data_IF_176771324043
#
_entry.id   IF_176771324043
#
_cell.length_a   1.000
_cell.length_b   1.000
_cell.length_c   1.000
_cell.angle_alpha   90.00
_cell.angle_beta   90.00
_cell.angle_gamma   90.00
#
_symmetry.space_group_name_H-M   'P 1'
#
loop_
_entity.id
_entity.type
_entity.pdbx_description
1 polymer ?
#
# COMPACT_ATOMS: atom_id res chain seq x y z
N UNK A 1 -19.66 0.63 17.11
CA UNK A 1 -19.09 1.51 16.39
C UNK A 1 -17.45 0.69 15.45
N UNK A 2 -17.82 1.39 13.75
CA UNK A 2 -16.79 0.68 13.18
C UNK A 2 -15.50 1.13 13.58
N UNK A 3 -14.44 0.76 13.97
CA UNK A 3 -13.47 1.62 14.11
C UNK A 3 -12.57 1.49 12.79
N UNK A 4 -12.28 2.37 11.66
CA UNK A 4 -11.37 2.99 11.04
C UNK A 4 -10.21 2.45 11.14
N UNK A 5 -9.40 1.33 11.24
CA UNK A 5 -8.13 1.05 11.42
C UNK A 5 -7.25 1.31 10.35
N UNK A 6 -7.61 2.27 9.34
CA UNK A 6 -7.02 2.82 8.06
C UNK A 6 -6.32 4.25 8.76
N UNK A 7 -5.03 4.32 8.32
CA UNK A 7 -3.81 5.50 8.39
C UNK A 7 -4.40 6.38 7.32
N UNK A 8 -4.53 7.78 7.05
CA UNK A 8 -4.50 8.49 6.42
C UNK A 8 -2.74 8.72 6.24
N UNK A 9 -2.00 8.77 4.96
CA UNK A 9 -0.56 9.11 4.87
C UNK A 9 -0.70 9.95 3.81
N UNK A 10 0.24 10.82 4.17
CA UNK A 10 0.21 11.88 3.58
C UNK A 10 2.40 12.30 3.55
N UNK A 11 3.04 13.06 2.69
CA UNK A 11 4.03 13.44 2.53
C UNK A 11 4.64 13.64 3.89
N UNK A 12 4.14 14.55 4.83
CA UNK A 12 4.19 14.31 6.42
C UNK A 12 4.96 13.24 7.12
N UNK A 13 4.23 12.17 7.03
CA UNK A 13 4.31 11.00 7.95
C UNK A 13 4.60 10.04 6.91
N UNK A 14 4.86 9.89 5.67
CA UNK A 14 5.38 8.55 5.05
C UNK A 14 6.20 7.78 5.31
N UNK A 15 7.72 8.76 5.45
CA UNK A 15 8.68 7.94 6.32
C UNK A 15 8.64 7.17 7.49
N UNK A 16 8.00 7.89 8.52
CA UNK A 16 7.31 7.35 10.07
C UNK A 16 6.30 5.96 9.84
N UNK A 17 5.62 6.06 8.64
CA UNK A 17 4.51 5.18 8.63
C UNK A 17 4.96 3.56 7.47
N UNK A 18 5.92 4.22 6.58
CA UNK A 18 6.29 3.39 5.61
C UNK A 18 7.55 2.15 6.27
N UNK A 19 8.30 2.94 6.83
CA UNK A 19 9.48 2.57 7.30
C UNK A 19 9.71 2.22 8.64
N UNK A 20 8.88 3.20 9.63
CA UNK A 20 9.11 2.53 11.03
C UNK A 20 10.18 2.93 11.45
N UNK A 21 10.53 2.04 12.81
CA UNK A 21 11.58 2.62 13.75
C UNK A 21 12.83 1.30 13.14
N UNK A 22 12.47 0.38 12.45
CA UNK A 22 13.18 -1.23 12.09
C UNK A 22 13.24 -1.52 10.84
N UNK A 23 12.49 -0.87 9.96
CA UNK A 23 12.53 -1.09 8.54
C UNK A 23 11.66 -2.42 8.70
N UNK A 24 10.76 -2.65 8.87
CA UNK A 24 10.11 -4.07 9.42
C UNK A 24 8.37 -4.33 8.90
N UNK A 25 7.89 -2.59 8.63
CA UNK A 25 6.26 -2.82 8.59
C UNK A 25 6.25 -3.56 6.90
N UNK A 26 5.05 -3.69 7.13
CA UNK A 26 4.25 -4.30 6.11
C UNK A 26 2.91 -3.32 6.14
N UNK A 27 2.67 -3.11 4.75
CA UNK A 27 1.86 -1.47 4.34
C UNK A 27 1.25 -1.76 3.04
N UNK A 28 0.02 -2.06 3.06
CA UNK A 28 -1.08 -1.56 1.86
C UNK A 28 -1.48 -0.33 2.07
N UNK A 29 -1.56 0.38 0.48
CA UNK A 29 -2.18 1.85 0.52
C UNK A 29 -2.92 1.62 -0.52
N UNK A 30 -3.88 1.93 -0.11
CA UNK A 30 -5.46 3.01 -1.08
C UNK A 30 -4.73 4.18 -1.65
N UNK A 31 -4.79 4.41 -2.94
CA UNK A 31 -4.25 5.39 -3.76
C UNK A 31 -6.07 5.84 -4.20
N UNK A 32 -6.54 7.07 -3.76
CA UNK A 32 -7.53 7.00 -4.41
C UNK A 32 -8.12 8.93 -3.59
N UNK A 33 -9.45 9.04 -5.04
CA UNK A 33 -10.28 10.59 -4.54
C UNK A 33 -11.86 10.71 -4.15
N UNK A 34 -11.95 11.45 -3.71
CA UNK A 34 -13.79 11.69 -3.39
C UNK A 34 -14.19 11.63 -4.64
N UNK A 35 -14.57 11.96 -5.82
CA UNK A 35 -14.76 12.17 -6.73
C UNK A 35 -15.01 10.65 -7.83
N UNK A 36 -14.03 9.50 -7.37
CA UNK A 36 -13.96 8.77 -8.07
C UNK A 36 -14.82 7.23 -7.28
N UNK A 37 -15.67 6.81 -8.27
CA UNK A 37 -16.61 5.96 -7.94
C UNK A 37 -16.10 4.70 -7.55
N UNK A 38 -15.06 3.85 -8.14
CA UNK A 38 -14.95 3.10 -7.83
C UNK A 38 -13.99 2.96 -6.73
N UNK A 39 -13.67 4.00 -6.42
CA UNK A 39 -12.61 4.49 -4.98
C UNK A 39 -13.72 4.06 -3.75
N UNK A 40 -15.44 4.66 -4.23
CA UNK A 40 -15.63 4.58 -2.92
C UNK A 40 -16.29 2.91 -2.64
N UNK A 41 -16.48 2.21 -3.55
CA UNK A 41 -16.98 0.77 -4.02
C UNK A 41 -15.68 0.20 -3.43
N UNK A 42 -14.66 0.35 -3.27
CA UNK A 42 -13.20 -0.29 -2.91
C UNK A 42 -13.53 0.29 -1.40
N UNK A 43 -13.64 1.42 -0.61
CA UNK A 43 -13.30 1.96 0.49
C UNK A 43 -13.58 0.97 1.33
N UNK A 44 -15.12 0.40 1.49
CA UNK A 44 -15.31 -0.33 2.32
C UNK A 44 -14.47 -2.08 2.81
N UNK A 45 -14.04 -1.82 1.68
CA UNK A 45 -13.91 -3.58 1.03
C UNK A 45 -12.51 -3.18 1.48
N UNK A 46 -11.37 -2.19 2.01
CA UNK A 46 -10.01 -2.21 2.40
C UNK A 46 -10.21 -1.74 3.76
N UNK A 47 -11.13 -1.37 4.32
CA UNK A 47 -11.47 -1.05 5.62
C UNK A 47 -12.02 -2.19 6.31
N UNK A 48 -12.68 -3.19 5.88
CA UNK A 48 -12.79 -4.29 6.47
C UNK A 48 -12.33 -4.99 6.56
N UNK A 49 -10.81 -5.14 5.47
CA UNK A 49 -9.98 -6.11 5.76
C UNK A 49 -9.14 -5.75 6.56
N UNK A 50 -8.63 -4.24 6.70
CA UNK A 50 -7.86 -3.78 7.50
C UNK A 50 -7.67 -4.01 9.15
N UNK A 51 -9.12 -4.42 9.79
CA UNK A 51 -9.83 -4.85 10.53
C UNK A 51 -9.32 -6.45 11.04
N UNK A 52 -9.17 -7.52 10.26
CA UNK A 52 -8.78 -8.57 9.88
C UNK A 52 -7.08 -9.11 9.66
N UNK A 53 -6.67 -7.55 9.87
CA UNK A 53 -5.09 -7.60 9.70
C UNK A 53 -4.35 -6.37 10.72
N UNK A 54 -4.29 -6.48 11.89
CA UNK A 54 -4.23 -5.65 13.20
C UNK A 54 -2.40 -5.58 12.94
N UNK A 55 -1.84 -6.16 11.99
CA UNK A 55 -0.59 -6.52 11.97
C UNK A 55 0.16 -5.90 10.88
N UNK A 56 -1.08 -5.69 10.15
CA UNK A 56 -0.62 -4.80 9.22
C UNK A 56 -1.40 -3.47 8.79
N UNK A 57 -0.08 -2.62 8.21
CA UNK A 57 -0.80 -1.05 8.47
C UNK A 57 -1.30 -0.61 6.97
N UNK A 58 -2.69 -0.33 7.13
CA UNK A 58 -3.68 0.03 5.96
C UNK A 58 -3.86 1.91 5.65
N UNK A 59 -3.31 1.87 4.58
CA UNK A 59 -2.88 3.61 5.15
C UNK A 59 -3.87 3.95 3.29
N UNK A 60 -4.18 5.51 3.28
CA UNK A 60 -5.02 5.91 2.34
C UNK A 60 -3.96 7.00 1.88
N UNK A 61 -3.99 7.09 0.34
CA UNK A 61 -3.26 8.33 0.21
C UNK A 61 -4.57 9.13 -1.32
N UNK A 62 -5.08 10.39 -0.03
CA UNK A 62 -6.08 11.21 -1.23
C UNK A 62 -5.09 11.91 -2.08
N UNK A 63 -4.82 11.53 -3.57
CA UNK A 63 -4.55 11.69 -4.72
C UNK A 63 -4.94 13.29 -5.28
N UNK A 64 -5.56 14.00 -4.82
CA UNK A 64 -5.79 15.13 -4.76
C UNK A 64 -4.92 16.22 -3.82
N UNK A 65 -5.13 15.78 -2.42
CA UNK A 65 -3.92 16.40 -1.45
C UNK A 65 -2.40 16.02 -1.56
N UNK A 66 -2.44 15.00 -2.19
CA UNK A 66 -0.78 14.00 -2.04
C UNK A 66 -0.43 14.32 -3.46
N UNK A 67 -0.50 15.25 -4.51
CA UNK A 67 0.20 14.69 -5.55
C UNK A 67 1.39 14.49 -5.54
N UNK A 68 2.27 14.76 -4.75
CA UNK A 68 3.70 14.54 -4.67
C UNK A 68 3.85 13.06 -4.36
N UNK A 69 2.84 12.42 -3.68
CA UNK A 69 3.51 10.94 -3.38
C UNK A 69 2.52 10.06 -4.50
N UNK A 70 1.65 10.91 -4.94
CA UNK A 70 0.86 10.08 -6.37
C UNK A 70 2.04 10.45 -7.68
N UNK A 71 2.87 10.86 -7.51
CA UNK A 71 3.66 10.91 -8.73
C UNK A 71 4.88 10.09 -8.34
N UNK A 72 5.65 9.77 -7.20
CA UNK A 72 6.19 9.54 -6.52
C UNK A 72 6.38 8.08 -7.36
N UNK A 73 4.44 6.97 -6.88
CA UNK A 73 4.75 6.27 -7.06
C UNK A 73 3.85 5.76 -8.79
N UNK A 74 4.01 6.72 -9.39
CA UNK A 74 3.71 6.86 -10.74
C UNK A 74 2.36 6.23 -10.48
N UNK A 75 1.30 6.73 -10.50
CA UNK A 75 -0.24 5.94 -10.27
C UNK A 75 -0.76 7.39 -11.58
N UNK A 76 -0.88 6.35 -12.00
CA UNK A 76 -1.95 6.91 -13.69
C UNK A 76 -3.28 6.74 -13.48
N UNK A 77 -3.83 5.68 -12.40
CA UNK A 77 -5.47 5.55 -12.97
C UNK A 77 -5.92 5.24 -11.19
N UNK A 78 -6.94 5.09 -10.33
CA UNK A 78 -7.17 5.11 -9.00
C UNK A 78 -8.68 4.03 -8.90
N UNK A 79 -9.40 3.83 -8.22
CA UNK A 79 -8.24 3.02 -6.96
C UNK A 79 -6.95 2.10 -7.51
N UNK A 80 -5.91 2.59 -6.80
CA UNK A 80 -4.54 1.60 -7.07
C UNK A 80 -3.96 0.95 -5.57
N UNK A 81 -3.75 -0.05 -5.68
CA UNK A 81 -2.90 -0.84 -4.36
C UNK A 81 -1.77 -1.21 -4.37
N UNK A 82 -1.36 -0.57 -3.73
CA UNK A 82 0.11 -0.85 -4.02
C UNK A 82 0.64 -1.68 -2.53
N UNK A 83 1.34 -2.70 -2.29
CA UNK A 83 2.14 -3.17 -1.48
C UNK A 83 3.31 -3.20 -0.70
N UNK A 84 3.89 -2.57 0.36
CA UNK A 84 5.39 -2.55 0.79
C UNK A 84 5.72 -3.40 1.97
N UNK A 85 6.99 -3.95 1.72
CA UNK A 85 7.09 -4.33 2.65
C UNK A 85 8.50 -4.44 3.31
N UNK A 86 8.45 -4.05 4.18
CA UNK A 86 10.31 -3.73 4.55
C UNK A 86 11.15 -2.88 3.55
N UNK A 87 10.13 -1.29 3.30
CA UNK A 87 10.47 -0.73 2.44
C UNK A 87 10.76 -0.60 0.91
N UNK A 88 10.01 -1.51 1.04
CA UNK A 88 10.73 -2.38 -1.10
C UNK A 88 8.63 -1.86 -1.02
N UNK A 89 8.69 -1.38 -2.47
CA UNK A 89 7.58 -1.56 -3.24
C UNK A 89 7.28 -3.45 -3.67
N UNK A 90 6.80 -4.25 -3.10
CA UNK A 90 6.23 -5.25 -3.76
C UNK A 90 5.42 -5.68 -4.75
N UNK A 91 3.97 -4.93 -4.71
CA UNK A 91 3.04 -5.21 -5.86
C UNK A 91 2.67 -3.53 -6.11
N UNK A 92 2.07 -3.08 -7.31
CA UNK A 92 1.05 -2.14 -7.24
C UNK A 92 0.28 -2.76 -8.25
N UNK A 93 -1.33 -2.49 -8.27
CA UNK A 93 -2.26 -2.67 -9.39
C UNK A 93 -3.28 -1.93 -9.58
N UNK A 94 -3.75 -1.50 -10.21
CA UNK A 94 -4.72 -0.25 -10.86
C UNK A 94 -5.93 -1.33 -10.48
N UNK A 95 -7.17 -0.82 -9.90
CA UNK A 95 -8.71 -1.41 -10.03
C UNK A 95 -8.90 -1.63 -8.60
N UNK A 96 -10.36 -1.64 -8.47
CA UNK A 96 -11.00 -1.96 -7.41
C UNK A 96 -11.29 -3.44 -7.04
N UNK A 97 -10.59 -3.60 -6.17
CA UNK A 97 -10.82 -5.51 -6.11
C UNK A 97 -11.71 -6.10 -4.70
N UNK A 98 -12.46 -7.32 -5.67
CA UNK A 98 -12.92 -7.91 -4.53
C UNK A 98 -12.19 -8.51 -3.26
N UNK A 99 -13.23 -8.26 -2.17
CA UNK A 99 -12.81 -8.87 -1.18
C UNK A 99 -11.33 -9.93 -0.94
N UNK A 100 -11.68 -10.92 -1.53
CA UNK A 100 -11.10 -12.21 -1.52
C UNK A 100 -10.11 -12.09 -2.36
N UNK A 101 -9.87 -11.42 -3.05
CA UNK A 101 -8.67 -10.88 -4.28
C UNK A 101 -7.61 -10.14 -3.12
N UNK A 102 -8.29 -9.16 -2.53
CA UNK A 102 -7.43 -8.48 -1.46
C UNK A 102 -6.64 -9.71 -0.42
N UNK A 103 -7.83 -10.28 0.10
CA UNK A 103 -6.95 -11.57 1.34
C UNK A 103 -6.13 -12.13 0.61
N UNK A 104 -6.34 -12.57 -1.00
CA UNK A 104 -4.97 -13.89 -1.41
C UNK A 104 -4.10 -12.57 -1.66
N UNK A 105 -3.91 -11.82 -2.00
CA UNK A 105 -2.62 -10.61 -2.32
C UNK A 105 -2.17 -10.42 -0.82
N UNK A 106 -2.85 -10.49 0.33
CA UNK A 106 -2.01 -9.66 1.19
C UNK A 106 -1.52 -11.44 1.92
N UNK A 107 -2.17 -12.78 1.42
CA UNK A 107 -1.34 -14.25 1.71
C UNK A 107 -0.54 -14.40 0.57
N UNK A 108 -0.24 -13.79 -0.24
CA UNK A 108 0.86 -13.93 -1.24
C UNK A 108 2.04 -13.07 -0.56
N UNK A 109 1.84 -11.78 -0.58
CA UNK A 109 2.61 -10.46 0.38
C UNK A 109 3.58 -11.53 1.67
N UNK A 110 2.40 -11.97 2.56
CA UNK A 110 3.23 -12.99 3.63
C UNK A 110 4.25 -13.52 3.65
N UNK A 111 4.16 -14.36 2.15
CA UNK A 111 4.71 -15.79 1.82
C UNK A 111 6.12 -15.28 1.04
N UNK A 112 6.71 -13.78 0.98
CA UNK A 112 7.38 -13.35 -0.09
C UNK A 112 8.94 -13.46 1.34
N UNK A 113 9.84 -13.89 0.16
CA UNK A 113 11.16 -13.94 1.47
C UNK A 113 11.68 -12.58 1.32
N UNK A 114 11.54 -12.31 2.08
CA UNK A 114 12.23 -10.29 1.84
C UNK A 114 13.76 -10.54 1.76
N UNK A 115 14.13 -11.49 1.88
CA UNK A 115 15.86 -11.60 2.18
C UNK A 115 16.30 -11.43 0.35
N UNK A 116 15.67 -12.41 0.06
CA UNK A 116 15.91 -12.69 -1.95
C UNK A 116 15.37 -11.26 -2.32
N UNK A 117 13.98 -10.66 -1.48
CA UNK A 117 13.61 -9.34 -2.29
C UNK A 117 14.79 -8.33 -2.18
N UNK A 118 15.30 -7.83 -0.89
CA UNK A 118 16.68 -7.39 -0.92
C UNK A 118 17.53 -7.33 -1.84
N UNK A 119 18.06 -9.00 -1.71
CA UNK A 119 18.72 -9.16 -2.68
C UNK A 119 18.66 -8.37 -4.38
N UNK A 120 17.29 -9.07 -4.78
CA UNK A 120 17.19 -8.50 -5.91
C UNK A 120 17.04 -7.03 -5.98
N UNK A 121 16.51 -6.33 -5.22
CA UNK A 121 16.65 -5.13 -5.42
C UNK A 121 18.28 -4.14 -5.10
N UNK A 122 18.79 -4.94 -4.03
CA UNK A 122 20.43 -4.17 -4.31
C UNK A 122 21.34 -5.00 -6.00
N UNK A 123 20.39 -6.05 -6.10
CA UNK A 123 21.32 -6.32 -8.03
C UNK A 123 20.90 -5.58 -8.92
N UNK A 124 19.46 -5.16 -8.78
CA UNK A 124 19.50 -4.02 -9.75
C UNK A 124 19.80 -2.62 -9.91
N UNK A 125 19.95 -2.15 -8.48
CA UNK A 125 21.33 -0.91 -8.37
C UNK A 125 22.64 -1.47 -8.60
N UNK A 126 22.98 -1.76 -8.41
CA UNK A 126 24.60 -2.51 -9.11
C UNK A 126 24.42 -2.56 -10.60
N UNK A 127 23.55 -3.16 -11.27
CA UNK A 127 23.30 -2.74 -12.95
C UNK A 127 23.04 -1.68 -13.30
N UNK A 128 22.75 -0.67 -12.78
CA UNK A 128 22.31 0.89 -12.67
C UNK A 128 22.75 1.65 -12.76
N UNK A 129 24.12 1.19 -11.85
CA UNK A 129 24.89 2.45 -11.32
C UNK A 129 26.63 2.46 -12.88
#
# INVERSE_FOLDING_TARGET
MAMMSTVELTKENFDEVVQGEDNKEFVLIDFWAAWCGPCRQFAPVFERTSDKHPDITFAKVDTEAQQELAAAFDIRSIPTLAIIREGVLVFAQPGALPEATLEDLIAQARKLDMAEVHAGVAAQKATQD
#
